data_IF_892817050852
#
_entry.id   IF_892817050852
#
_cell.length_a   1.000
_cell.length_b   1.000
_cell.length_c   1.000
_cell.angle_alpha   90.00
_cell.angle_beta   90.00
_cell.angle_gamma   90.00
#
_symmetry.space_group_name_H-M   'P 1'
#
loop_
_entity.id
_entity.type
_entity.pdbx_description
1 polymer ?
#
# COMPACT_ATOMS: atom_id res chain seq x y z
N UNK A 1 -23.28 -11.33 -42.26
CA UNK A 1 -22.47 -11.76 -41.15
C UNK A 1 -23.58 -12.35 -40.13
N UNK A 2 -23.85 -13.88 -39.86
CA UNK A 2 -24.97 -14.04 -38.51
C UNK A 2 -24.58 -13.86 -37.46
N UNK A 3 -26.10 -13.76 -36.60
CA UNK A 3 -25.59 -13.50 -34.75
C UNK A 3 -25.27 -14.39 -34.91
N UNK A 4 -25.15 -15.65 -35.35
CA UNK A 4 -24.61 -16.84 -34.39
C UNK A 4 -22.71 -16.37 -34.34
N UNK A 5 -22.81 -15.99 -35.93
CA UNK A 5 -20.86 -15.74 -35.82
C UNK A 5 -20.50 -14.41 -34.69
N UNK A 6 -21.12 -13.68 -34.70
CA UNK A 6 -21.34 -12.69 -33.41
C UNK A 6 -21.15 -12.98 -32.39
N UNK A 7 -21.71 -13.79 -32.01
CA UNK A 7 -21.96 -14.55 -30.61
C UNK A 7 -20.71 -15.06 -30.42
N UNK A 8 -20.26 -15.94 -31.21
CA UNK A 8 -18.85 -17.15 -31.37
C UNK A 8 -17.47 -15.97 -30.77
N UNK A 9 -17.75 -14.45 -31.87
CA UNK A 9 -16.36 -13.57 -32.19
C UNK A 9 -16.73 -13.38 -30.56
N UNK A 10 -17.72 -12.56 -30.30
CA UNK A 10 -18.12 -12.01 -28.74
C UNK A 10 -17.44 -13.08 -27.54
N UNK A 11 -17.77 -14.19 -28.03
CA UNK A 11 -17.06 -15.25 -26.68
C UNK A 11 -16.05 -15.42 -26.73
N UNK A 12 -15.38 -15.59 -27.68
CA UNK A 12 -13.78 -15.73 -28.36
C UNK A 12 -13.00 -14.59 -27.58
N UNK A 13 -13.64 -13.47 -27.88
CA UNK A 13 -12.98 -12.20 -27.58
C UNK A 13 -12.72 -11.92 -26.02
N UNK A 14 -14.28 -12.50 -25.20
CA UNK A 14 -14.09 -12.28 -24.07
C UNK A 14 -13.47 -13.53 -23.43
N UNK A 15 -13.12 -14.51 -23.87
CA UNK A 15 -12.21 -15.70 -23.11
C UNK A 15 -10.73 -15.27 -23.41
N UNK A 16 -10.18 -14.42 -25.00
CA UNK A 16 -9.04 -14.03 -24.79
C UNK A 16 -8.69 -12.76 -23.96
N UNK A 17 -9.79 -11.97 -23.59
CA UNK A 17 -9.54 -10.85 -22.51
C UNK A 17 -8.83 -10.76 -21.21
N UNK A 18 -9.92 -12.45 -21.14
CA UNK A 18 -9.91 -13.07 -19.47
C UNK A 18 -8.28 -13.90 -19.10
N UNK A 19 -7.97 -14.42 -20.00
CA UNK A 19 -6.48 -14.97 -20.48
C UNK A 19 -5.53 -13.46 -20.48
N UNK A 20 -5.75 -12.80 -20.79
CA UNK A 20 -4.65 -11.74 -21.06
C UNK A 20 -4.45 -10.92 -19.43
N UNK A 21 -5.66 -10.91 -19.09
CA UNK A 21 -6.11 -10.47 -17.37
C UNK A 21 -5.33 -11.33 -16.42
N UNK A 22 -5.79 -12.78 -16.74
CA UNK A 22 -4.75 -13.92 -15.63
C UNK A 22 -3.16 -13.54 -15.81
N UNK A 23 -2.49 -13.43 -17.47
CA UNK A 23 -1.32 -13.71 -17.05
C UNK A 23 -0.25 -12.18 -16.94
N UNK A 24 -1.31 -11.30 -16.97
CA UNK A 24 -1.15 -9.48 -16.71
C UNK A 24 -0.71 -9.67 -14.60
N UNK A 25 -1.27 -10.73 -14.02
CA UNK A 25 -1.70 -10.69 -13.18
C UNK A 25 -0.96 -11.52 -12.87
N UNK A 26 -0.18 -13.23 -13.14
CA UNK A 26 0.41 -13.88 -13.01
C UNK A 26 1.58 -13.50 -13.02
N UNK A 27 2.41 -12.46 -14.19
CA UNK A 27 2.97 -11.43 -13.91
C UNK A 27 3.61 -10.40 -12.92
N UNK A 28 2.42 -9.78 -12.30
CA UNK A 28 2.57 -9.02 -11.18
C UNK A 28 2.76 -9.82 -9.82
N UNK A 29 2.37 -10.51 -9.98
CA UNK A 29 2.08 -12.33 -8.70
C UNK A 29 3.53 -12.40 -8.77
N UNK A 30 4.72 -12.64 -10.19
CA UNK A 30 5.78 -13.10 -9.73
C UNK A 30 6.70 -11.90 -9.49
N UNK A 31 6.46 -10.62 -9.85
CA UNK A 31 7.23 -9.89 -9.49
C UNK A 31 6.92 -9.49 -8.09
N UNK A 32 6.00 -9.77 -7.56
CA UNK A 32 5.83 -9.05 -5.75
C UNK A 32 6.28 -10.53 -4.88
N UNK A 33 6.59 -12.04 -5.87
CA UNK A 33 7.15 -12.76 -4.86
C UNK A 33 8.84 -12.39 -4.73
N UNK A 34 9.12 -12.18 -5.67
CA UNK A 34 10.45 -11.67 -5.80
C UNK A 34 10.88 -10.72 -4.58
N UNK A 35 10.07 -9.74 -4.85
CA UNK A 35 10.20 -8.63 -3.38
C UNK A 35 9.68 -9.08 -2.42
N UNK A 36 9.02 -10.02 -1.96
CA UNK A 36 8.21 -10.70 -1.11
C UNK A 36 9.43 -11.27 -0.34
N UNK A 37 10.48 -12.12 -1.17
CA UNK A 37 11.16 -13.26 -0.36
C UNK A 37 12.49 -12.08 -0.11
N UNK A 38 13.04 -10.74 -0.60
CA UNK A 38 14.01 -9.86 0.22
C UNK A 38 13.22 -9.04 1.20
N UNK A 39 11.90 -9.22 1.22
CA UNK A 39 11.21 -8.39 2.40
C UNK A 39 11.45 -9.35 3.81
N UNK A 40 10.96 -10.41 3.34
CA UNK A 40 10.62 -11.37 4.65
C UNK A 40 12.39 -11.58 4.72
N UNK A 41 13.38 -11.64 4.44
CA UNK A 41 14.98 -11.62 4.17
C UNK A 41 15.12 -11.08 5.26
N UNK A 42 14.93 -9.69 5.35
CA UNK A 42 15.11 -8.89 6.48
C UNK A 42 14.73 -8.90 8.07
N UNK A 43 13.51 -8.64 8.26
CA UNK A 43 12.90 -9.11 9.62
C UNK A 43 13.74 -10.50 10.03
N UNK A 44 13.62 -11.31 9.26
CA UNK A 44 13.86 -12.68 9.47
C UNK A 44 15.40 -12.36 10.00
N UNK A 45 16.34 -12.25 9.20
CA UNK A 45 17.82 -11.69 9.46
C UNK A 45 17.78 -10.86 10.80
N UNK A 46 17.23 -10.02 10.61
CA UNK A 46 16.97 -9.14 12.39
C UNK A 46 16.56 -10.16 13.61
N UNK A 47 15.61 -10.60 13.12
CA UNK A 47 15.23 -11.91 14.28
C UNK A 47 16.60 -12.45 14.56
N UNK A 48 17.11 -13.40 13.34
CA UNK A 48 18.21 -13.99 13.85
C UNK A 48 19.14 -13.14 14.68
N UNK A 49 19.42 -12.40 13.97
CA UNK A 49 20.48 -11.58 14.70
C UNK A 49 20.38 -11.24 16.08
N UNK A 50 19.28 -10.65 16.30
CA UNK A 50 18.85 -10.53 18.01
C UNK A 50 18.38 -11.86 18.76
N UNK A 51 18.03 -12.71 18.26
CA UNK A 51 18.15 -13.70 19.39
C UNK A 51 19.94 -14.39 19.61
N UNK A 52 20.54 -14.65 18.48
CA UNK A 52 22.25 -14.62 18.79
C UNK A 52 22.52 -13.58 19.48
N UNK A 53 22.06 -12.75 19.72
CA UNK A 53 22.74 -11.64 20.71
C UNK A 53 21.85 -11.74 22.42
N UNK A 54 20.79 -12.16 22.18
CA UNK A 54 20.13 -12.78 23.65
C UNK A 54 20.78 -13.76 24.13
N UNK A 55 20.93 -14.79 23.03
CA UNK A 55 21.90 -16.22 23.59
C UNK A 55 22.94 -15.97 23.99
N UNK A 56 24.16 -14.36 23.30
CA UNK A 56 25.17 -14.38 24.01
C UNK A 56 25.80 -13.57 25.12
N UNK A 57 23.99 -13.12 25.27
CA UNK A 57 23.85 -12.31 26.67
C UNK A 57 23.50 -13.05 27.84
N UNK A 58 22.65 -14.38 27.87
CA UNK A 58 22.41 -15.26 28.67
C UNK A 58 23.67 -16.20 29.27
N UNK A 59 24.61 -16.68 27.59
CA UNK A 59 25.64 -17.58 27.78
C UNK A 59 26.70 -16.82 28.66
N UNK A 60 26.82 -16.18 28.55
CA UNK A 60 27.96 -14.83 29.23
C UNK A 60 27.54 -14.42 30.71
N UNK A 61 26.34 -15.23 31.35
CA UNK A 61 25.86 -14.65 32.53
C UNK A 61 25.42 -12.99 32.54
N UNK A 62 25.14 -12.24 32.12
CA UNK A 62 24.56 -11.40 31.75
C UNK A 62 23.49 -11.43 32.61
N UNK A 63 23.27 -10.10 33.57
CA UNK A 63 22.22 -10.03 34.44
C UNK A 63 21.14 -8.98 34.24
N UNK A 64 21.77 -8.01 33.07
CA UNK A 64 21.00 -7.03 32.43
C UNK A 64 19.53 -7.23 32.18
N UNK A 65 18.75 -7.15 32.54
CA UNK A 65 17.41 -7.81 32.42
C UNK A 65 16.86 -6.30 31.29
N UNK A 66 17.20 -5.35 31.65
CA UNK A 66 16.57 -4.02 30.77
C UNK A 66 17.01 -4.40 29.44
N UNK A 67 18.32 -4.55 29.39
CA UNK A 67 19.14 -4.70 27.63
C UNK A 67 18.71 -6.13 27.05
N UNK A 68 18.29 -7.07 27.98
CA UNK A 68 17.33 -8.09 27.72
C UNK A 68 15.66 -7.96 26.93
N UNK A 69 15.30 -7.22 27.91
CA UNK A 69 14.04 -6.59 26.97
C UNK A 69 13.79 -5.97 26.18
N UNK A 70 14.61 -5.07 26.35
CA UNK A 70 14.76 -4.19 24.69
C UNK A 70 14.99 -4.67 23.54
N UNK A 71 16.15 -5.97 23.51
CA UNK A 71 15.93 -7.00 22.30
C UNK A 71 15.32 -8.03 22.03
N UNK A 72 13.76 -8.56 23.07
CA UNK A 72 13.16 -8.83 23.12
C UNK A 72 11.88 -7.88 22.29
N UNK A 73 11.79 -7.23 22.66
CA UNK A 73 10.81 -5.84 22.26
C UNK A 73 11.13 -5.70 20.91
N UNK A 74 12.70 -5.35 20.36
CA UNK A 74 12.76 -5.46 18.70
C UNK A 74 12.43 -6.80 17.86
N UNK A 75 12.77 -7.83 18.79
CA UNK A 75 12.39 -9.25 18.12
C UNK A 75 10.68 -9.17 17.98
N UNK A 76 10.26 -8.48 18.88
CA UNK A 76 8.64 -8.32 18.42
C UNK A 76 8.10 -8.12 17.33
N UNK A 77 8.70 -6.74 17.34
CA UNK A 77 8.79 -5.43 16.70
C UNK A 77 8.96 -6.73 14.95
N UNK A 78 10.02 -6.90 15.14
CA UNK A 78 10.43 -8.08 13.76
C UNK A 78 9.31 -8.83 13.22
N UNK A 79 9.01 -9.50 14.40
CA UNK A 79 7.83 -10.86 13.97
C UNK A 79 6.60 -10.34 13.68
N UNK A 80 6.15 -8.92 13.86
CA UNK A 80 5.00 -8.30 13.84
C UNK A 80 5.06 -7.81 12.42
N UNK A 81 6.41 -6.99 11.97
CA UNK A 81 6.24 -6.87 10.50
C UNK A 81 6.57 -8.00 9.48
N UNK A 82 6.91 -9.31 9.97
CA UNK A 82 7.16 -10.28 8.95
C UNK A 82 5.41 -11.00 9.22
N UNK A 83 4.57 -10.73 10.13
CA UNK A 83 3.13 -10.95 10.07
C UNK A 83 2.46 -10.05 9.14
N UNK A 84 2.73 -8.88 9.27
CA UNK A 84 1.85 -7.90 7.71
C UNK A 84 2.25 -7.72 6.31
N UNK A 85 4.07 -8.10 6.58
CA UNK A 85 4.39 -8.85 4.97
C UNK A 85 3.70 -9.94 4.93
N UNK A 86 3.09 -11.32 5.12
CA UNK A 86 2.25 -12.17 5.01
C UNK A 86 0.69 -11.81 4.85
N UNK A 87 0.28 -11.10 5.71
CA UNK A 87 -1.04 -10.82 5.72
C UNK A 87 -1.52 -9.94 4.12
N UNK A 88 -0.26 -8.95 3.90
CA UNK A 88 -0.24 -8.50 2.32
C UNK A 88 -0.12 -9.49 1.38
N UNK A 89 0.55 -10.16 1.50
CA UNK A 89 0.66 -11.25 0.43
C UNK A 89 -0.94 -12.07 0.11
N UNK A 90 -0.74 -12.43 1.46
CA UNK A 90 -2.35 -13.43 0.89
C UNK A 90 -3.75 -12.47 0.94
N UNK A 91 -3.38 -11.51 1.25
CA UNK A 91 -4.80 -10.56 0.75
C UNK A 91 -4.90 -10.66 -0.35
N UNK A 92 -3.69 -10.16 -1.42
CA UNK A 92 -3.24 -10.25 -2.68
C UNK A 92 -3.79 -11.44 -3.64
N UNK A 93 -2.84 -12.67 -3.10
CA UNK A 93 -3.56 -13.80 -3.31
C UNK A 93 -4.39 -14.86 -3.13
N UNK A 94 -5.59 -14.55 -2.32
CA UNK A 94 -6.68 -14.46 -2.11
C UNK A 94 -7.66 -14.13 -3.14
N UNK A 95 -7.42 -13.05 -3.72
CA UNK A 95 -8.29 -12.44 -4.96
C UNK A 95 -8.14 -13.71 -5.94
N UNK A 96 -8.67 -14.68 -6.07
CA UNK A 96 -8.92 -15.68 -7.06
C UNK A 96 -9.16 -14.94 -8.90
N UNK A 97 -9.96 -13.63 -8.45
CA UNK A 97 -10.38 -12.87 -9.70
C UNK A 97 -10.27 -11.68 -9.56
N UNK A 98 -9.99 -10.47 -9.44
CA UNK A 98 -10.55 -8.62 -9.17
C UNK A 98 -12.07 -9.17 -9.81
N UNK A 99 -12.90 -9.08 -8.83
CA UNK A 99 -13.91 -8.77 -9.41
C UNK A 99 -14.70 -7.61 -9.43
N UNK A 100 -14.55 -7.59 -11.08
CA UNK A 100 -14.39 -5.87 -11.10
C UNK A 100 -16.30 -6.08 -11.15
N UNK A 101 -16.41 -4.63 -10.08
CA UNK A 101 -17.86 -4.36 -9.64
C UNK A 101 -17.62 -2.49 -9.60
N UNK A 102 -18.82 -1.97 -9.66
CA UNK A 102 -19.20 -0.60 -9.58
C UNK A 102 -18.90 -0.35 -7.96
N UNK A 103 -17.82 -0.05 -7.75
CA UNK A 103 -17.15 0.43 -6.42
C UNK A 103 -16.99 2.13 -6.05
N UNK A 104 -17.81 2.06 -4.85
CA UNK A 104 -17.17 3.51 -4.03
C UNK A 104 -16.59 3.92 -3.62
N UNK A 105 -15.65 4.08 -4.16
CA UNK A 105 -14.43 4.83 -3.28
C UNK A 105 -14.52 5.68 -2.12
N UNK A 106 -15.26 6.02 -1.64
CA UNK A 106 -15.48 6.67 -0.41
C UNK A 106 -15.33 5.55 1.03
N UNK A 107 -16.61 4.26 0.19
CA UNK A 107 -16.00 3.22 1.47
C UNK A 107 -15.15 2.35 1.47
N UNK A 108 -14.30 2.73 0.27
CA UNK A 108 -12.83 1.87 0.68
C UNK A 108 -11.69 2.78 1.17
N UNK A 109 -11.55 3.80 1.05
CA UNK A 109 -11.44 5.06 2.15
C UNK A 109 -11.61 4.70 3.53
N UNK A 110 -13.10 5.02 3.89
CA UNK A 110 -13.46 4.73 4.42
C UNK A 110 -13.32 3.95 6.11
N UNK A 111 -13.37 2.42 5.19
CA UNK A 111 -12.86 1.14 5.62
C UNK A 111 -11.41 1.15 6.27
N UNK A 112 -10.72 1.79 5.05
CA UNK A 112 -9.43 1.66 5.76
C UNK A 112 -8.50 2.56 6.66
N UNK A 113 -9.53 3.90 6.58
CA UNK A 113 -9.00 5.06 7.78
C UNK A 113 -9.56 4.33 8.86
N UNK A 114 -10.72 3.49 8.79
CA UNK A 114 -11.47 2.57 10.41
C UNK A 114 -10.27 1.53 10.83
N UNK A 115 -9.57 1.26 9.96
CA UNK A 115 -8.18 0.18 10.12
C UNK A 115 -7.45 0.57 10.50
N UNK A 116 -7.15 2.36 10.19
CA UNK A 116 -5.64 2.29 10.81
C UNK A 116 -5.78 3.27 12.37
N UNK A 117 -7.28 3.58 12.83
CA UNK A 117 -7.54 4.19 13.42
C UNK A 117 -8.01 3.15 14.89
N UNK A 118 -8.35 1.68 14.36
CA UNK A 118 -8.36 0.63 15.66
C UNK A 118 -6.96 0.25 15.71
N UNK A 119 -5.97 0.70 15.17
CA UNK A 119 -4.91 0.30 15.46
C UNK A 119 -4.25 1.10 16.76
N UNK A 120 -4.75 2.49 17.22
CA UNK A 120 -4.20 3.13 18.00
C UNK A 120 -2.68 2.98 18.40
N UNK A 121 -1.99 2.74 16.79
CA UNK A 121 -0.27 3.07 16.75
C UNK A 121 -0.10 4.25 16.45
N UNK A 122 -0.64 5.16 15.61
CA UNK A 122 0.06 6.22 15.39
C UNK A 122 -0.70 7.61 16.15
N UNK A 123 -0.03 8.51 16.55
CA UNK A 123 -0.08 9.92 17.24
C UNK A 123 -0.72 11.08 16.15
N UNK A 124 0.02 10.63 15.37
CA UNK A 124 -0.76 11.93 13.83
C UNK A 124 -2.20 11.18 13.66
N UNK A 125 -2.97 12.43 13.46
CA UNK A 125 -4.60 12.57 13.60
C UNK A 125 -4.41 12.27 11.77
N UNK A 126 -5.57 11.67 11.57
CA UNK A 126 -6.15 10.84 10.21
C UNK A 126 -7.33 11.75 9.33
N UNK A 127 -7.77 12.42 9.13
CA UNK A 127 -8.74 13.15 8.72
C UNK A 127 -9.06 13.22 7.01
N UNK A 128 -10.60 12.58 6.81
CA UNK A 128 -11.04 12.44 5.50
C UNK A 128 -12.15 13.34 5.17
N UNK A 129 -11.73 14.04 4.06
CA UNK A 129 -12.30 14.78 3.54
C UNK A 129 -12.92 14.45 2.14
N UNK A 130 -14.76 14.21 1.58
CA UNK A 130 -14.83 14.03 0.85
C UNK A 130 -15.58 14.98 0.28
N UNK A 131 -15.49 15.41 -1.26
CA UNK A 131 -16.18 16.09 -2.22
C UNK A 131 -17.06 16.04 -2.89
N UNK A 132 -16.75 14.85 -3.75
CA UNK A 132 -17.69 13.94 -4.15
C UNK A 132 -17.48 12.42 -3.31
N UNK A 133 -18.57 11.66 -4.23
CA UNK A 133 -18.22 10.51 -4.20
C UNK A 133 -18.36 9.00 -5.54
N UNK A 134 -17.38 9.61 -6.23
CA UNK A 134 -16.96 8.87 -7.52
C UNK A 134 -16.66 7.37 -7.15
N UNK A 135 -17.10 6.75 -8.23
CA UNK A 135 -17.89 5.56 -8.87
C UNK A 135 -16.69 4.50 -9.80
N UNK A 136 -15.86 4.06 -9.82
CA UNK A 136 -14.93 3.56 -10.33
C UNK A 136 -15.06 1.95 -10.71
N UNK A 137 -15.37 1.38 -11.69
CA UNK A 137 -14.93 -0.21 -11.96
C UNK A 137 -13.56 -0.91 -11.74
N UNK A 138 -13.66 -1.40 -10.39
CA UNK A 138 -12.76 -2.10 -10.24
C UNK A 138 -12.97 -3.00 -8.70
N UNK A 139 -11.69 -3.78 -8.65
CA UNK A 139 -11.88 -4.87 -7.25
C UNK A 139 -12.02 -4.29 -5.98
N UNK A 140 -12.86 -3.76 -4.78
CA UNK A 140 -13.51 -3.07 -3.22
C UNK A 140 -12.02 -3.59 -3.00
N UNK A 141 -11.43 -4.53 -2.64
CA UNK A 141 -10.35 -4.83 -1.86
C UNK A 141 -8.59 -4.41 -2.31
N UNK A 142 -8.78 -4.30 -3.63
CA UNK A 142 -7.78 -3.66 -4.46
C UNK A 142 -7.83 -1.54 -4.24
N UNK A 143 -8.96 -1.34 -4.10
CA UNK A 143 -9.26 -0.29 -4.07
C UNK A 143 -8.79 0.11 -2.55
N UNK A 144 -9.18 -0.29 -1.17
CA UNK A 144 -8.80 -0.39 0.05
C UNK A 144 -7.21 -0.79 0.42
N UNK A 145 -7.19 -1.60 -0.40
CA UNK A 145 -5.82 -1.31 -0.35
C UNK A 145 -4.37 -0.63 -0.46
N UNK A 146 -4.95 0.33 -1.48
CA UNK A 146 -4.31 1.27 -2.14
C UNK A 146 -4.85 2.15 -1.02
N UNK A 147 -5.90 2.38 -0.75
CA UNK A 147 -5.87 4.30 0.46
C UNK A 147 -5.41 3.48 1.51
N UNK A 148 -5.35 1.92 1.93
CA UNK A 148 -4.54 1.94 3.30
C UNK A 148 -2.68 1.85 3.31
N UNK A 149 -2.74 1.67 1.96
CA UNK A 149 -1.09 1.93 1.64
C UNK A 149 -0.31 3.65 1.64
N UNK A 150 -1.29 4.32 1.22
CA UNK A 150 -1.02 5.59 1.05
C UNK A 150 -1.47 6.22 2.29
N UNK A 151 -2.02 6.01 3.17
CA UNK A 151 -2.42 6.27 4.72
C UNK A 151 -1.67 6.37 5.32
N UNK A 152 -1.23 4.55 5.55
CA UNK A 152 -0.05 4.33 6.20
C UNK A 152 1.28 4.67 5.70
N UNK A 153 1.82 5.22 5.39
CA UNK A 153 2.75 5.38 4.49
C UNK A 153 3.08 7.37 5.41
N UNK A 154 1.93 7.81 5.03
CA UNK A 154 1.52 9.60 5.20
C UNK A 154 1.63 9.15 6.89
N UNK A 155 1.02 8.43 7.52
CA UNK A 155 1.04 8.58 9.28
C UNK A 155 2.33 7.79 9.58
N UNK A 156 3.37 7.12 9.13
CA UNK A 156 4.35 7.09 9.11
C UNK A 156 5.45 8.20 9.06
N UNK A 157 4.85 8.47 8.26
CA UNK A 157 6.47 9.79 7.76
C UNK A 157 5.78 11.24 8.38
N UNK A 158 4.47 11.30 8.80
CA UNK A 158 4.04 12.36 10.15
C UNK A 158 4.95 11.85 11.34
N UNK A 159 4.69 10.85 11.47
CA UNK A 159 4.71 10.52 13.36
C UNK A 159 6.62 10.67 13.41
N UNK A 160 7.16 10.16 12.48
CA UNK A 160 8.40 9.76 12.58
C UNK A 160 9.23 12.10 11.83
N UNK A 161 8.17 12.57 11.97
CA UNK A 161 8.95 13.84 11.87
C UNK A 161 8.32 14.61 13.32
N UNK A 162 7.85 14.27 14.30
CA UNK A 162 7.02 14.17 15.56
C UNK A 162 5.46 14.08 15.79
N UNK A 163 4.95 14.03 15.05
CA UNK A 163 3.38 13.52 15.14
C UNK A 163 2.45 14.97 15.35
N UNK A 164 3.16 15.64 15.36
CA UNK A 164 2.46 16.94 15.98
C UNK A 164 1.07 16.87 15.17
N UNK A 165 1.12 16.71 13.43
CA UNK A 165 0.39 17.51 12.56
C UNK A 165 -0.93 16.40 12.18
N UNK A 166 -1.57 16.57 11.25
CA UNK A 166 -2.40 16.13 10.59
C UNK A 166 -2.09 15.17 9.12
N UNK A 167 -2.31 13.97 8.80
CA UNK A 167 -2.78 13.26 7.57
C UNK A 167 -4.15 13.82 7.03
N UNK A 168 -4.49 14.20 5.78
CA UNK A 168 -5.66 14.76 5.25
C UNK A 168 -5.68 13.78 3.99
N UNK A 169 -6.91 13.22 3.44
CA UNK A 169 -7.27 12.76 2.52
C UNK A 169 -8.13 12.67 2.26
N UNK A 170 -8.24 13.55 0.96
CA UNK A 170 -9.23 14.18 -0.05
C UNK A 170 -9.59 13.27 -1.25
N UNK A 171 -10.95 13.16 -1.04
CA UNK A 171 -11.65 12.23 -2.45
C UNK A 171 -12.69 13.50 -3.21
N UNK A 172 -12.07 13.37 -4.33
CA UNK A 172 -13.28 14.36 -5.26
C UNK A 172 -12.98 13.50 -6.66
N UNK A 173 -13.97 14.14 -7.94
CA UNK A 173 -13.64 13.60 -8.86
C UNK A 173 -13.20 15.05 -9.82
N UNK A 174 -12.39 15.04 -11.07
CA UNK A 174 -11.88 16.22 -11.79
C UNK A 174 -11.88 15.22 -13.02
N UNK A 175 -12.10 16.10 -14.50
CA UNK A 175 -12.17 14.99 -15.75
C UNK A 175 -12.17 14.25 -15.55
N UNK A 176 -13.53 13.30 -15.36
CA UNK A 176 -14.39 12.36 -15.48
C UNK A 176 -12.61 11.17 -14.74
N UNK A 177 -12.31 11.85 -13.58
CA UNK A 177 -10.96 10.96 -12.89
C UNK A 177 -11.88 10.70 -11.43
N UNK A 178 -11.61 10.18 -10.85
CA UNK A 178 -11.61 9.90 -9.21
C UNK A 178 -10.44 10.19 -8.66
N UNK A 179 -10.25 10.92 -8.04
CA UNK A 179 -9.11 11.58 -7.07
C UNK A 179 -9.37 11.23 -5.68
N UNK A 180 -8.11 10.85 -5.49
CA UNK A 180 -7.52 10.27 -3.88
C UNK A 180 -6.05 11.07 -4.00
N UNK A 181 -6.44 12.24 -2.60
CA UNK A 181 -4.96 13.15 -2.41
C UNK A 181 -4.93 12.56 -1.07
N UNK A 182 -3.92 12.06 -0.90
CA UNK A 182 -3.17 11.67 0.85
C UNK A 182 -1.84 13.05 1.00
N UNK A 183 -2.31 13.89 1.80
CA UNK A 183 -1.59 14.97 2.19
C UNK A 183 -0.75 14.95 3.69
N UNK A 184 0.55 14.61 3.64
CA UNK A 184 1.38 14.61 5.60
C UNK A 184 2.03 15.41 5.28
N UNK A 185 2.65 16.05 6.90
CA UNK A 185 3.93 17.01 7.14
C UNK A 185 4.71 16.26 7.05
N UNK A 186 5.71 15.27 7.36
CA UNK A 186 5.90 14.84 7.12
C UNK A 186 7.51 15.21 6.91
N UNK A 187 8.29 15.00 6.17
CA UNK A 187 9.68 15.04 6.36
C UNK A 187 10.31 15.29 4.54
N UNK A 188 9.35 15.29 3.69
CA UNK A 188 9.29 14.86 2.57
C UNK A 188 9.98 16.61 1.56
N UNK A 189 10.95 15.95 1.17
CA UNK A 189 11.49 17.15 0.06
C UNK A 189 11.88 16.40 -1.59
N UNK A 190 11.85 17.65 -2.21
CA UNK A 190 11.60 17.79 -3.65
C UNK A 190 12.81 16.61 -4.48
N UNK A 191 14.15 16.43 -4.12
CA UNK A 191 14.71 14.78 -4.43
C UNK A 191 13.80 13.66 -3.80
N UNK A 192 13.06 13.48 -2.68
CA UNK A 192 12.28 12.64 -2.42
C UNK A 192 10.96 12.35 -3.72
N UNK A 193 10.49 13.51 -3.69
CA UNK A 193 9.68 13.52 -5.04
C UNK A 193 9.73 12.85 -6.35
N UNK A 194 10.81 13.33 -6.24
CA UNK A 194 12.01 13.12 -8.09
C UNK A 194 11.79 11.89 -7.77
N UNK A 195 12.47 10.78 -6.58
CA UNK A 195 12.82 9.79 -6.49
C UNK A 195 11.64 8.52 -6.34
N UNK A 196 10.41 9.26 -6.08
CA UNK A 196 9.30 8.20 -5.79
C UNK A 196 8.69 8.52 -7.19
N UNK A 197 8.97 9.57 -7.87
CA UNK A 197 7.85 9.41 -9.23
C UNK A 197 8.71 8.89 -10.42
N UNK A 198 9.87 8.06 -9.94
CA UNK A 198 10.48 7.58 -10.84
C UNK A 198 10.38 6.25 -10.44
N UNK A 199 9.76 5.76 -9.41
CA UNK A 199 9.59 4.24 -8.70
C UNK A 199 10.84 3.93 -8.17
N UNK A 200 11.45 4.63 -7.88
CA UNK A 200 12.61 4.32 -6.90
C UNK A 200 12.24 4.51 -6.01
N UNK A 201 11.96 2.94 -4.76
CA UNK A 201 11.10 2.93 -3.82
C UNK A 201 11.62 3.78 -2.36
N UNK A 202 11.17 3.92 -0.72
CA UNK A 202 11.30 4.38 0.27
C UNK A 202 12.85 4.88 0.22
N UNK A 203 13.07 6.29 0.87
CA UNK A 203 14.25 6.57 1.39
C UNK A 203 14.16 6.25 3.09
N UNK A 204 13.50 5.30 3.26
CA UNK A 204 13.62 5.00 4.92
C UNK A 204 14.20 3.41 5.03
N UNK A 205 15.44 3.70 5.86
CA UNK A 205 16.24 2.36 6.03
C UNK A 205 15.13 1.48 6.43
N UNK A 206 14.15 1.18 7.06
CA UNK A 206 12.85 0.48 7.55
C UNK A 206 11.64 0.73 6.44
N UNK A 207 11.58 1.42 5.68
CA UNK A 207 10.50 1.19 5.16
C UNK A 207 10.73 0.73 3.32
N UNK A 208 9.90 -0.36 2.98
CA UNK A 208 10.82 -1.18 1.93
C UNK A 208 10.47 -0.31 0.54
N UNK A 209 9.67 0.16 0.48
CA UNK A 209 8.63 0.65 -1.29
C UNK A 209 7.73 -0.08 -1.90
N UNK A 210 7.42 -1.20 -1.16
CA UNK A 210 6.66 -2.40 -1.56
C UNK A 210 5.14 -1.79 -1.67
N UNK A 211 4.60 -1.31 -0.46
CA UNK A 211 3.71 -0.37 -0.19
C UNK A 211 3.41 0.08 -1.70
N UNK A 212 4.13 1.09 -2.21
CA UNK A 212 4.01 2.06 -3.09
C UNK A 212 3.74 1.20 -4.78
N UNK A 213 4.77 0.09 -5.00
CA UNK A 213 4.41 -0.66 -6.01
C UNK A 213 3.66 -1.70 -6.09
N UNK A 214 3.05 -2.07 -5.01
CA UNK A 214 1.95 -2.64 -5.16
C UNK A 214 0.68 -1.40 -5.25
N UNK A 215 0.68 -0.17 -5.10
CA UNK A 215 -0.48 0.49 -5.61
C UNK A 215 -0.01 1.14 -6.69
N UNK A 216 1.05 1.29 -7.32
CA UNK A 216 1.14 1.25 -8.91
C UNK A 216 0.72 0.19 -9.38
N UNK A 217 1.01 -1.12 -9.48
CA UNK A 217 0.22 -2.02 -9.91
C UNK A 217 -0.56 -2.41 -10.06
N UNK A 218 -1.64 -2.13 -8.61
CA UNK A 218 -3.35 -2.29 -8.99
C UNK A 218 -3.51 -0.75 -9.99
N UNK A 219 -3.01 0.30 -9.89
CA UNK A 219 -3.44 1.51 -10.43
C UNK A 219 -3.26 1.26 -11.77
N UNK A 220 -2.38 0.63 -12.32
CA UNK A 220 -1.85 0.75 -13.82
C UNK A 220 -3.22 -0.71 -14.46
N UNK A 221 -3.58 -1.51 -13.68
CA UNK A 221 -4.44 -2.57 -13.83
C UNK A 221 -6.13 -1.80 -14.28
N UNK A 222 -6.44 -0.51 -13.66
CA UNK A 222 -7.37 -0.23 -14.22
C UNK A 222 -7.03 1.37 -14.40
N UNK A 223 -5.71 1.35 -15.68
CA UNK A 223 -5.61 2.69 -16.11
C UNK A 223 -5.64 3.72 -15.02
N UNK A 224 -5.49 3.52 -13.98
CA UNK A 224 -4.54 5.14 -13.25
C UNK A 224 -3.24 5.12 -13.25
N UNK A 225 -3.39 6.15 -11.91
CA UNK A 225 -1.83 6.69 -11.70
C UNK A 225 -1.58 7.05 -10.45
N UNK A 226 -0.20 6.90 -10.10
CA UNK A 226 0.32 7.55 -8.58
C UNK A 226 1.52 8.61 -9.00
N UNK A 227 0.85 9.80 -8.61
CA UNK A 227 1.72 10.75 -8.78
C UNK A 227 2.05 11.24 -7.08
N UNK A 228 3.59 12.18 -6.62
CA UNK A 228 3.94 12.69 -5.53
C UNK A 228 3.82 14.17 -6.14
N UNK A 229 3.80 15.14 -4.95
CA UNK A 229 4.02 16.56 -4.91
C UNK A 229 4.42 16.90 -3.43
N UNK A 230 5.13 18.22 -3.65
CA UNK A 230 6.05 18.24 -2.16
C UNK A 230 5.09 19.63 -1.76
N UNK A 231 4.94 19.56 -0.55
CA UNK A 231 4.11 20.44 0.42
C UNK A 231 4.91 21.59 0.40
N UNK A 232 4.33 22.92 0.21
CA UNK A 232 4.85 23.91 0.71
C UNK A 232 5.15 24.42 1.92
N UNK A 233 4.50 23.91 2.84
CA UNK A 233 4.85 23.54 4.10
C UNK A 233 5.34 22.96 4.97
N UNK A 234 6.33 21.91 3.84
CA UNK A 234 6.95 20.70 3.87
C UNK A 234 5.77 19.22 4.40
N UNK A 235 6.44 18.12 4.16
CA UNK A 235 5.57 17.06 3.82
C UNK A 235 5.11 16.45 2.20
N UNK A 236 4.26 15.16 1.71
CA UNK A 236 4.41 15.15 0.58
C UNK A 236 2.47 15.11 0.40
N UNK A 237 2.22 15.48 -0.95
CA UNK A 237 1.13 14.69 -0.80
C UNK A 237 1.26 13.83 -2.48
N UNK A 238 0.64 12.75 -2.12
CA UNK A 238 0.27 11.59 -2.94
C UNK A 238 -0.59 11.65 -3.31
N UNK A 239 -1.00 11.62 -5.08
CA UNK A 239 -2.61 11.62 -6.00
C UNK A 239 -2.70 10.79 -6.61
N UNK A 240 -3.52 9.91 -6.36
CA UNK A 240 -3.92 8.45 -7.09
C UNK A 240 -5.22 9.34 -7.88
N UNK A 241 -4.93 8.75 -9.10
CA UNK A 241 -6.21 8.95 -10.31
C UNK A 241 -6.83 7.83 -11.43
N UNK A 242 -7.60 7.40 -11.47
CA UNK A 242 -8.42 6.78 -11.72
C UNK A 242 -9.52 6.82 -12.75
N UNK A 243 -9.99 6.51 -13.50
CA UNK A 243 -10.93 6.53 -14.54
C UNK A 243 -12.68 6.67 -14.09
N UNK A 244 -13.15 6.99 -13.97
CA UNK A 244 -14.64 7.13 -13.31
C UNK A 244 -15.12 6.60 -14.77
N UNK A 245 -16.37 5.40 -13.90
CA UNK A 245 -16.81 4.82 -15.07
C UNK A 245 -17.83 5.98 -16.10
N UNK A 246 -17.54 5.83 -17.54
CA UNK A 246 -18.50 6.10 -18.67
C UNK A 246 -19.70 5.24 -18.08
N UNK A 247 -20.52 6.23 -17.92
CA UNK A 247 -22.29 5.88 -17.91
C UNK A 247 -22.95 5.09 -19.04
#
# INVERSE_FOLDING_TARGET
>A
QSLAELQVLKEEAQGAAQRIERLERAGVVAQLSVIFAHEMRQPLGAISLYSFGLRRMLGNGSTDTARMTDVIDRLDRQTERANEIVARVRSYAKAEQPTRVLVSLREQVDRAAADLKTTGRYSTALRVIVTDEPVVTADPLEMELVALNLMKNALEASDAAGGAGEVVVTLFEEDERAIITVADDGGGTRETVERLNRGLGSTKAEGLGLGLSIVRGILEAYGGRLAFSARRQGGLVARVTVPVREV
#
